data_IF_489539823691
#
_entry.id   IF_489539823691
#
_cell.length_a   1.000
_cell.length_b   1.000
_cell.length_c   1.000
_cell.angle_alpha   90.00
_cell.angle_beta   90.00
_cell.angle_gamma   90.00
#
_symmetry.space_group_name_H-M   'P 1'
#
loop_
_entity.id
_entity.type
_entity.pdbx_description
1 polymer ?
#
# COMPACT_ATOMS: atom_id res chain seq x y z
N UNK A 1 7.29 -3.11 22.61
CA UNK A 1 5.49 -2.06 22.20
C UNK A 1 5.66 -2.64 20.85
N UNK A 2 4.12 -3.47 20.62
CA UNK A 2 3.52 -3.68 19.41
C UNK A 2 3.01 -2.19 18.54
N UNK A 3 3.75 -2.31 17.55
CA UNK A 3 3.29 -1.18 16.55
C UNK A 3 1.99 -1.23 16.19
N UNK A 4 1.37 -0.51 16.61
CA UNK A 4 -0.41 -0.17 16.60
C UNK A 4 -0.68 -0.51 15.08
N UNK A 5 -1.29 -1.64 14.88
CA UNK A 5 -1.58 -2.15 13.21
C UNK A 5 -2.51 -1.15 12.85
N UNK A 6 -2.34 0.02 13.42
CA UNK A 6 -3.41 0.95 12.17
C UNK A 6 -2.58 1.30 10.84
N UNK A 7 -1.43 1.76 10.89
CA UNK A 7 -0.85 2.04 9.92
C UNK A 7 -1.20 1.03 8.73
N UNK A 8 -0.88 -0.45 8.92
CA UNK A 8 -1.84 -1.66 7.80
C UNK A 8 -2.71 -1.68 7.31
N UNK A 9 -3.56 -1.21 8.39
CA UNK A 9 -5.05 -0.91 7.89
C UNK A 9 -5.25 0.34 7.61
N UNK A 10 -5.27 1.21 7.70
CA UNK A 10 -5.00 2.82 6.88
C UNK A 10 -4.63 2.40 5.88
N UNK A 11 -3.43 1.93 4.96
CA UNK A 11 -2.80 1.40 3.86
C UNK A 11 -3.68 1.08 3.25
N UNK A 12 -4.75 -0.22 3.72
CA UNK A 12 -5.89 -1.21 3.03
C UNK A 12 -6.87 -0.86 2.47
N UNK A 13 -7.15 0.52 3.45
CA UNK A 13 -8.80 1.11 3.50
C UNK A 13 -8.46 2.24 2.12
N UNK A 14 -6.72 3.01 2.42
CA UNK A 14 -6.81 3.65 1.39
C UNK A 14 -6.75 3.20 -0.07
N UNK A 15 -5.94 1.92 -0.38
CA UNK A 15 -5.91 1.33 -1.62
C UNK A 15 -7.37 1.15 -2.18
N UNK A 16 -8.32 0.18 -1.32
CA UNK A 16 -9.57 0.06 -1.40
C UNK A 16 -10.75 1.24 -2.04
N UNK A 17 -10.10 2.27 -1.34
CA UNK A 17 -10.97 3.47 -1.82
C UNK A 17 -10.65 3.88 -2.74
N UNK A 18 -9.19 4.21 -3.22
CA UNK A 18 -9.24 4.20 -4.76
C UNK A 18 -9.42 3.66 -5.90
N UNK A 19 -9.39 2.20 -5.08
CA UNK A 19 -10.27 1.19 -6.67
C UNK A 19 -11.84 1.55 -6.61
N UNK A 20 -12.50 2.17 -5.72
CA UNK A 20 -14.02 2.60 -5.49
C UNK A 20 -14.36 4.04 -6.35
N UNK A 21 -13.20 4.85 -6.35
CA UNK A 21 -12.92 6.05 -7.22
C UNK A 21 -12.60 5.86 -8.40
N UNK A 22 -11.67 4.78 -8.75
CA UNK A 22 -11.70 4.63 -10.41
C UNK A 22 -13.33 4.36 -10.90
N UNK A 23 -13.99 3.05 -10.11
CA UNK A 23 -14.64 2.80 -10.77
C UNK A 23 -15.82 3.70 -10.71
N UNK A 24 -16.07 4.29 -9.59
CA UNK A 24 -17.48 5.69 -9.73
C UNK A 24 -16.97 6.31 -10.58
N UNK A 25 -15.56 6.72 -11.10
CA UNK A 25 -15.22 7.76 -12.40
C UNK A 25 -15.72 6.89 -13.73
N UNK A 26 -15.61 5.60 -14.04
CA UNK A 26 -16.03 4.84 -14.97
C UNK A 26 -17.71 5.03 -15.33
N UNK A 27 -18.85 5.26 -14.47
CA UNK A 27 -20.01 4.69 -13.68
C UNK A 27 -20.52 5.65 -14.90
N UNK A 28 -20.40 7.01 -14.71
CA UNK A 28 -21.12 7.87 -15.82
C UNK A 28 -21.17 7.70 -17.14
N UNK A 29 -20.45 7.41 -17.39
CA UNK A 29 -19.94 6.50 -18.81
C UNK A 29 -20.77 5.70 -19.10
N UNK A 30 -21.16 4.55 -18.18
CA UNK A 30 -21.81 2.97 -18.45
C UNK A 30 -23.57 3.96 -18.22
N UNK A 31 -23.64 4.90 -17.40
CA UNK A 31 -25.21 5.47 -17.43
C UNK A 31 -25.46 5.85 -18.81
N UNK A 32 -24.70 6.67 -19.13
CA UNK A 32 -25.10 7.26 -20.13
C UNK A 32 -25.27 6.32 -21.53
N UNK A 33 -24.33 5.19 -21.48
CA UNK A 33 -24.39 4.31 -22.46
C UNK A 33 -25.96 3.53 -22.50
N UNK A 34 -26.18 3.66 -21.25
CA UNK A 34 -27.15 2.81 -20.97
C UNK A 34 -28.77 3.49 -21.06
N UNK A 35 -28.65 4.77 -21.50
CA UNK A 35 -29.41 6.18 -21.67
C UNK A 35 -29.95 6.62 -20.35
N UNK A 36 -29.67 6.15 -19.14
CA UNK A 36 -29.97 6.21 -17.81
C UNK A 36 -30.35 7.61 -17.70
N UNK A 37 -28.87 8.36 -17.74
CA UNK A 37 -28.50 10.27 -17.44
C UNK A 37 -27.90 10.74 -19.72
N UNK A 38 -28.38 11.97 -19.36
CA UNK A 38 -28.41 12.59 -20.89
C UNK A 38 -26.98 13.62 -20.60
N UNK A 39 -25.93 12.98 -20.87
CA UNK A 39 -24.39 13.95 -20.66
C UNK A 39 -23.55 13.52 -22.23
N UNK A 40 -22.94 14.35 -22.20
CA UNK A 40 -22.42 14.30 -23.30
C UNK A 40 -21.16 13.16 -23.19
N UNK A 41 -20.59 12.58 -24.45
CA UNK A 41 -20.31 11.01 -24.53
C UNK A 41 -18.32 12.49 -24.53
N UNK A 42 -18.03 13.79 -24.79
CA UNK A 42 -16.64 13.87 -24.60
C UNK A 42 -16.43 14.22 -22.41
N UNK A 43 -17.68 14.46 -21.99
CA UNK A 43 -17.34 15.10 -20.71
C UNK A 43 -17.18 13.13 -19.53
N UNK A 44 -18.19 12.83 -20.36
CA UNK A 44 -18.08 11.31 -19.19
C UNK A 44 -16.86 10.32 -19.68
N UNK A 45 -15.94 10.97 -20.85
CA UNK A 45 -14.74 10.23 -21.37
C UNK A 45 -13.84 10.78 -21.06
N UNK A 46 -13.91 11.88 -20.27
CA UNK A 46 -12.82 12.50 -19.61
C UNK A 46 -12.80 12.38 -18.35
N UNK A 47 -13.86 12.43 -17.79
CA UNK A 47 -13.70 11.76 -16.10
C UNK A 47 -13.38 10.57 -16.28
N UNK A 48 -14.02 9.55 -16.56
CA UNK A 48 -13.52 8.38 -16.55
C UNK A 48 -11.40 8.13 -16.74
N UNK A 49 -11.04 8.84 -18.17
CA UNK A 49 -9.78 8.74 -18.58
C UNK A 49 -8.93 9.57 -17.31
N UNK A 50 -9.45 10.84 -16.41
CA UNK A 50 -8.91 11.07 -15.43
C UNK A 50 -8.90 10.24 -14.33
N UNK A 51 -10.24 9.70 -14.11
CA UNK A 51 -10.29 8.70 -12.57
C UNK A 51 -9.24 7.63 -13.45
N UNK A 52 -8.93 7.14 -14.14
CA UNK A 52 -7.88 6.09 -14.70
C UNK A 52 -6.45 6.27 -14.19
N UNK A 53 -6.29 7.59 -15.00
CA UNK A 53 -4.30 8.48 -14.44
C UNK A 53 -4.62 8.59 -13.10
N UNK A 54 -5.85 8.86 -12.36
CA UNK A 54 -5.89 9.32 -10.98
C UNK A 54 -5.21 7.57 -9.96
N UNK A 55 -6.15 6.88 -10.39
CA UNK A 55 -5.88 5.27 -10.13
C UNK A 55 -4.42 5.04 -10.15
N UNK A 56 -3.74 4.65 -11.69
CA UNK A 56 -2.61 4.26 -11.60
C UNK A 56 -1.42 4.77 -10.96
N UNK A 57 -1.65 6.51 -10.61
CA UNK A 57 -0.77 7.35 -10.16
C UNK A 57 -0.18 6.82 -8.56
N UNK A 58 -1.64 6.70 -7.63
CA UNK A 58 -1.63 6.08 -6.85
C UNK A 58 -1.24 4.87 -6.54
N UNK A 59 -1.56 4.23 -7.39
CA UNK A 59 -0.93 2.57 -7.71
C UNK A 59 0.63 2.90 -7.81
N UNK A 60 1.17 3.52 -8.49
CA UNK A 60 2.55 3.50 -9.00
C UNK A 60 3.27 3.97 -7.42
N UNK A 61 2.40 5.09 -7.33
CA UNK A 61 3.47 5.82 -5.86
C UNK A 61 3.56 4.52 -4.36
N UNK A 62 2.42 4.04 -4.08
CA UNK A 62 2.10 2.89 -3.39
C UNK A 62 2.94 1.98 -3.58
N UNK A 63 3.47 1.15 -5.26
CA UNK A 63 4.28 0.30 -4.92
C UNK A 63 5.34 0.48 -4.95
N UNK A 64 6.05 1.44 -5.71
CA UNK A 64 7.19 2.32 -4.93
C UNK A 64 7.88 2.22 -3.64
N UNK A 65 6.71 2.63 -2.57
CA UNK A 65 7.00 3.27 -1.73
C UNK A 65 7.05 2.03 -0.34
N UNK A 66 6.09 0.79 -1.05
CA UNK A 66 6.06 -0.32 -0.37
C UNK A 66 7.69 -1.35 -0.50
N UNK A 67 8.18 -1.07 -1.91
CA UNK A 67 9.58 -1.60 -2.34
C UNK A 67 10.72 -0.87 -1.67
N UNK A 68 10.55 0.29 -1.68
CA UNK A 68 11.43 1.30 -0.70
C UNK A 68 11.82 0.57 0.69
N UNK A 69 10.70 0.97 1.40
CA UNK A 69 9.94 0.06 2.87
C UNK A 69 10.59 -1.71 3.20
N UNK A 70 10.25 -2.13 2.03
CA UNK A 70 10.60 -3.65 1.79
C UNK A 70 12.43 -3.68 1.98
N UNK A 71 13.05 -3.16 0.91
CA UNK A 71 14.48 -2.99 0.72
C UNK A 71 15.10 -2.42 2.25
N UNK A 72 14.57 -1.41 2.36
CA UNK A 72 15.05 -0.80 3.82
C UNK A 72 15.33 -1.55 4.94
N UNK A 73 13.91 -2.23 5.18
CA UNK A 73 14.02 -3.43 6.08
C UNK A 73 14.53 -4.95 6.47
N UNK A 74 14.82 -5.19 4.91
CA UNK A 74 15.93 -6.54 5.08
C UNK A 74 17.33 -6.01 6.01
N UNK A 75 17.64 -5.11 5.48
CA UNK A 75 19.04 -5.11 6.70
C UNK A 75 18.77 -5.55 8.41
N UNK A 76 17.57 -5.17 8.77
CA UNK A 76 16.89 -5.18 10.62
C UNK A 76 17.05 -6.57 10.67
N UNK A 77 16.73 -7.98 10.00
CA UNK A 77 17.16 -8.94 9.94
C UNK A 77 18.10 -9.74 10.08
N UNK A 78 19.56 -8.98 9.77
CA UNK A 78 20.90 -9.26 10.02
C UNK A 78 21.32 -8.88 11.25
N UNK A 79 20.65 -8.55 12.33
CA UNK A 79 21.30 -7.68 13.46
C UNK A 79 20.64 -7.91 14.70
N UNK A 80 19.41 -9.52 14.88
CA UNK A 80 19.56 -10.02 15.73
C UNK A 80 20.46 -11.58 16.14
N UNK A 81 21.95 -10.66 15.92
CA UNK A 81 22.91 -11.82 16.99
C UNK A 81 23.72 -10.77 17.73
N UNK A 82 23.16 -10.18 18.39
CA UNK A 82 24.39 -9.87 19.73
C UNK A 82 23.79 -9.50 21.02
N UNK A 83 24.08 -10.53 21.71
CA UNK A 83 23.89 -11.03 23.63
C UNK A 83 24.01 -12.20 24.31
N UNK A 84 23.26 -13.26 23.60
CA UNK A 84 23.36 -14.73 24.18
C UNK A 84 24.40 -15.45 24.21
N UNK A 85 25.24 -15.35 23.44
CA UNK A 85 26.82 -16.04 23.37
C UNK A 85 27.58 -15.79 24.30
N UNK A 86 27.71 -14.54 25.02
CA UNK A 86 29.08 -14.18 25.58
C UNK A 86 28.73 -14.37 27.00
N UNK A 87 27.22 -14.30 27.73
CA UNK A 87 26.77 -14.59 28.76
C UNK A 87 26.90 -15.97 28.92
N UNK A 88 26.78 -17.28 28.02
CA UNK A 88 26.94 -18.21 28.36
C UNK A 88 28.40 -18.50 28.24
N UNK A 89 29.41 -17.91 27.95
CA UNK A 89 30.22 -18.84 27.78
C UNK A 89 30.95 -18.27 28.56
N UNK A 90 30.97 -16.77 29.38
CA UNK A 90 31.24 -16.40 30.31
C UNK A 90 30.58 -17.08 31.92
N UNK A 91 29.59 -17.58 31.73
CA UNK A 91 28.75 -19.16 32.64
C UNK A 91 29.85 -20.40 32.88
N UNK A 92 30.29 -20.81 31.66
CA UNK A 92 30.57 -21.98 30.86
C UNK A 92 32.54 -21.84 31.50
N UNK A 93 32.88 -20.55 32.15
CA UNK A 93 34.33 -20.74 32.35
C UNK A 93 34.26 -20.22 33.51
N UNK A 94 32.95 -20.30 34.60
CA UNK A 94 33.31 -19.59 35.87
C UNK A 94 32.93 -20.57 36.49
N UNK A 95 33.11 -22.00 36.31
CA UNK A 95 32.59 -23.30 36.64
C UNK A 95 33.83 -24.59 36.57
N UNK A 96 34.97 -23.37 36.35
CA UNK A 96 36.11 -24.35 36.52
C UNK A 96 37.27 -23.73 37.19
#
# INVERSE_FOLDING_TARGET
KVVKGIHIRGFYAISILAGFVNRAATLPKKLTELEVINWSKPVVNNIEFVGNIVFWIVVAAFGIWIFAKFFSNIGLLREEEPASNKTYSELATSDH
#
